data_IF_966141555393
#
_entry.id   IF_966141555393
#
_cell.length_a   1.000
_cell.length_b   1.000
_cell.length_c   1.000
_cell.angle_alpha   90.00
_cell.angle_beta   90.00
_cell.angle_gamma   90.00
#
_symmetry.space_group_name_H-M   'P 1'
#
loop_
_entity.id
_entity.type
_entity.pdbx_description
1 polymer ?
#
# COMPACT_ATOMS: atom_id res chain seq x y z
N UNK A 1 30.44 -8.75 -22.68
CA UNK A 1 29.59 -8.62 -21.73
C UNK A 1 28.42 -9.81 -21.93
N UNK A 2 28.59 -11.28 -20.78
CA UNK A 2 28.04 -12.09 -21.35
C UNK A 2 26.79 -11.75 -20.84
N UNK A 3 25.33 -11.87 -21.50
CA UNK A 3 24.33 -11.67 -20.85
C UNK A 3 23.57 -13.17 -19.91
N UNK A 4 23.34 -12.60 -19.07
CA UNK A 4 23.33 -13.27 -17.57
C UNK A 4 21.81 -13.97 -17.90
N UNK A 5 21.89 -15.65 -17.54
CA UNK A 5 20.43 -16.11 -17.51
C UNK A 5 20.05 -15.74 -16.71
N UNK A 6 18.28 -15.43 -16.36
CA UNK A 6 17.81 -14.85 -15.33
C UNK A 6 17.45 -16.60 -14.74
N UNK A 7 17.48 -16.23 -13.15
CA UNK A 7 16.96 -17.29 -12.40
C UNK A 7 15.30 -18.03 -11.97
N UNK A 8 14.37 -16.46 -12.64
CA UNK A 8 13.32 -16.59 -12.18
C UNK A 8 12.86 -15.36 -12.88
N UNK A 9 11.45 -14.96 -11.82
CA UNK A 9 10.70 -13.97 -12.82
C UNK A 9 10.05 -12.74 -11.27
N UNK A 10 10.10 -11.58 -11.96
CA UNK A 10 9.04 -10.78 -11.14
C UNK A 10 7.93 -10.41 -11.74
N UNK A 11 6.59 -11.13 -11.58
CA UNK A 11 5.42 -10.12 -12.05
C UNK A 11 5.24 -8.90 -11.69
N UNK A 12 5.16 -8.13 -12.65
CA UNK A 12 4.33 -6.57 -11.79
C UNK A 12 3.46 -6.08 -12.34
N UNK A 13 2.24 -5.19 -12.21
CA UNK A 13 1.21 -4.57 -12.52
C UNK A 13 1.95 -2.92 -13.09
N UNK A 14 1.05 -2.90 -14.32
CA UNK A 14 1.44 -1.34 -15.17
C UNK A 14 2.05 -0.43 -14.35
N UNK A 15 1.62 0.18 -13.23
CA UNK A 15 2.41 1.37 -12.47
C UNK A 15 3.27 1.22 -11.52
N UNK A 16 3.76 -0.01 -11.36
CA UNK A 16 5.21 -0.47 -10.20
C UNK A 16 6.27 -0.71 -11.49
N UNK A 17 6.11 -0.52 -12.42
CA UNK A 17 6.77 -0.97 -13.63
C UNK A 17 8.69 -0.78 -13.48
N UNK A 18 8.55 0.67 -12.91
CA UNK A 18 9.84 1.10 -12.93
C UNK A 18 10.50 0.69 -11.86
N UNK A 19 9.74 0.48 -10.90
CA UNK A 19 10.54 0.00 -9.59
C UNK A 19 10.75 -1.41 -9.54
N UNK A 20 10.16 -2.27 -10.81
CA UNK A 20 9.82 -3.81 -10.50
C UNK A 20 11.22 -4.05 -11.24
N UNK A 21 11.36 -3.56 -12.72
CA UNK A 21 12.39 -3.61 -13.28
C UNK A 21 13.55 -3.23 -12.95
N UNK A 22 13.79 -2.66 -12.20
CA UNK A 22 15.18 -1.94 -10.74
C UNK A 22 15.40 -2.94 -10.21
N UNK A 23 14.22 -3.37 -9.25
CA UNK A 23 14.66 -4.48 -8.60
C UNK A 23 15.10 -6.09 -9.07
N UNK A 24 14.35 -6.20 -10.42
CA UNK A 24 14.64 -7.46 -11.00
C UNK A 24 15.80 -7.65 -11.93
N UNK A 25 16.50 -6.29 -12.37
CA UNK A 25 17.90 -6.57 -12.75
C UNK A 25 18.62 -6.16 -11.54
N UNK A 26 18.86 -6.22 -10.49
CA UNK A 26 19.28 -5.95 -9.21
C UNK A 26 19.77 -7.27 -8.30
N UNK A 27 18.27 -8.57 -8.73
CA UNK A 27 18.25 -9.11 -8.27
C UNK A 27 18.66 -10.40 -9.35
N UNK A 28 19.35 -10.26 -10.62
CA UNK A 28 19.20 -11.23 -11.49
C UNK A 28 17.89 -11.87 -12.21
N UNK A 29 16.95 -11.45 -12.11
CA UNK A 29 15.72 -11.73 -12.38
C UNK A 29 14.73 -11.15 -13.50
N UNK A 30 14.23 -11.88 -14.35
CA UNK A 30 13.47 -11.04 -15.45
C UNK A 30 12.33 -10.65 -14.91
N UNK A 31 12.05 -9.33 -15.36
CA UNK A 31 10.72 -8.24 -15.14
C UNK A 31 9.78 -8.66 -16.13
N UNK A 32 8.61 -9.09 -15.79
CA UNK A 32 7.36 -9.29 -16.59
C UNK A 32 5.85 -9.08 -16.39
N UNK A 33 5.88 -7.96 -17.21
CA UNK A 33 4.18 -6.95 -16.77
C UNK A 33 3.10 -7.96 -17.03
N UNK A 34 1.91 -8.17 -16.58
CA UNK A 34 1.17 -8.93 -16.60
C UNK A 34 0.65 -8.88 -17.90
N UNK A 35 0.91 -9.58 -18.40
CA UNK A 35 0.27 -10.33 -19.85
C UNK A 35 0.74 -11.88 -19.93
N UNK A 36 -0.30 -12.40 -20.07
CA UNK A 36 -0.65 -13.81 -19.85
C UNK A 36 0.14 -14.46 -21.24
N UNK A 37 0.16 -13.80 -22.32
CA UNK A 37 1.08 -14.68 -23.57
C UNK A 37 2.38 -14.41 -23.16
N UNK A 38 2.92 -13.40 -22.87
CA UNK A 38 4.52 -13.70 -22.20
C UNK A 38 4.73 -13.86 -21.55
N UNK A 39 4.00 -14.40 -20.12
CA UNK A 39 3.92 -15.48 -18.94
C UNK A 39 4.14 -16.82 -19.41
N UNK A 40 3.64 -17.46 -20.36
CA UNK A 40 3.22 -18.52 -20.92
C UNK A 40 4.47 -18.88 -21.43
N UNK A 41 5.27 -17.80 -22.64
CA UNK A 41 6.44 -17.91 -23.02
C UNK A 41 7.72 -18.05 -22.32
N UNK A 42 7.78 -18.12 -20.75
CA UNK A 42 8.14 -18.04 -19.66
C UNK A 42 7.81 -19.11 -18.50
N UNK A 43 7.48 -20.11 -19.19
CA UNK A 43 6.51 -21.34 -18.15
C UNK A 43 8.13 -22.09 -16.95
N UNK A 44 8.89 -21.70 -18.25
CA UNK A 44 10.08 -22.77 -17.34
C UNK A 44 10.81 -21.80 -16.29
N UNK A 45 10.70 -20.41 -16.19
CA UNK A 45 11.31 -19.98 -14.92
C UNK A 45 9.81 -19.66 -13.40
N UNK A 46 10.29 -19.93 -12.46
CA UNK A 46 9.71 -20.22 -11.23
C UNK A 46 9.31 -18.48 -11.08
N UNK A 47 7.94 -17.88 -10.47
CA UNK A 47 7.90 -16.74 -10.14
C UNK A 47 8.58 -16.98 -8.31
N UNK A 48 9.31 -15.75 -8.51
CA UNK A 48 9.88 -15.68 -7.06
C UNK A 48 8.86 -14.58 -6.43
N UNK A 49 8.65 -13.38 -7.10
CA UNK A 49 8.36 -12.67 -6.89
C UNK A 49 7.03 -11.65 -7.23
N UNK A 50 5.98 -11.48 -6.72
CA UNK A 50 4.84 -10.69 -6.96
C UNK A 50 4.60 -9.39 -6.72
N UNK A 51 4.79 -8.06 -7.48
CA UNK A 51 4.87 -6.85 -6.95
C UNK A 51 3.46 -6.01 -7.20
N UNK A 52 2.94 -6.38 -6.27
CA UNK A 52 1.72 -5.49 -6.55
C UNK A 52 0.48 -6.83 -8.01
N UNK A 53 0.61 -7.49 -8.49
CA UNK A 53 0.35 -8.48 -9.11
C UNK A 53 -0.77 -9.64 -8.61
N UNK A 54 -2.08 -9.57 -8.56
CA UNK A 54 -2.74 -10.94 -8.28
C UNK A 54 -3.15 -11.99 -8.95
N UNK A 55 -2.83 -11.31 -10.04
CA UNK A 55 -3.63 -12.65 -11.63
C UNK A 55 -2.56 -13.81 -11.58
N UNK A 56 -2.59 -14.83 -12.21
CA UNK A 56 -2.33 -16.08 -12.17
C UNK A 56 -2.16 -16.66 -11.17
N UNK A 57 -3.36 -17.12 -10.21
CA UNK A 57 -3.46 -17.71 -9.60
C UNK A 57 -3.02 -19.42 -9.60
N UNK A 58 -2.89 -19.84 -11.00
CA UNK A 58 -2.44 -21.26 -11.21
C UNK A 58 -0.70 -21.65 -11.33
N UNK A 59 0.18 -20.35 -11.04
CA UNK A 59 1.25 -20.85 -11.14
C UNK A 59 1.88 -21.10 -9.95
N UNK A 60 2.45 -22.25 -9.34
CA UNK A 60 3.16 -22.74 -8.47
C UNK A 60 4.48 -21.80 -7.96
N UNK A 61 4.48 -21.66 -6.57
CA UNK A 61 6.14 -21.22 -6.80
C UNK A 61 5.85 -19.80 -5.98
N UNK A 62 5.14 -18.61 -6.19
CA UNK A 62 5.68 -17.64 -5.54
C UNK A 62 5.85 -17.57 -4.12
N UNK A 63 6.90 -17.31 -3.39
CA UNK A 63 7.52 -17.46 -2.41
C UNK A 63 6.93 -16.18 -1.39
N UNK A 64 6.96 -15.04 -2.45
CA UNK A 64 6.83 -13.71 -1.91
C UNK A 64 5.75 -12.68 -2.40
N UNK A 65 5.10 -12.54 -1.40
CA UNK A 65 3.82 -12.01 -1.61
C UNK A 65 3.14 -12.99 -1.86
N UNK A 66 1.74 -13.81 -1.39
CA UNK A 66 0.90 -14.48 -1.95
C UNK A 66 -0.10 -13.87 -2.88
N UNK A 67 -0.85 -14.49 -3.73
CA UNK A 67 -2.46 -13.71 -4.55
C UNK A 67 -3.04 -13.32 -3.22
N UNK A 68 -3.46 -13.96 -2.09
CA UNK A 68 -4.67 -13.84 -1.72
C UNK A 68 -4.00 -12.62 -0.91
N UNK A 69 -2.69 -12.39 0.03
CA UNK A 69 -2.06 -11.23 0.51
C UNK A 69 -2.48 -10.19 0.11
N UNK A 70 -2.05 -9.69 -1.82
CA UNK A 70 -2.10 -9.09 -2.88
C UNK A 70 -3.57 -8.20 -2.89
N UNK A 71 -4.58 -9.03 -3.30
CA UNK A 71 -6.25 -9.44 -3.14
C UNK A 71 -7.14 -8.23 -1.89
N UNK A 72 -6.15 -9.01 -0.75
CA UNK A 72 -6.71 -8.63 0.65
C UNK A 72 -5.92 -7.03 0.65
N UNK A 73 -5.37 -6.42 0.51
CA UNK A 73 -4.00 -5.54 0.69
C UNK A 73 -4.80 -4.25 -0.61
N UNK A 74 -5.13 -5.06 -1.63
CA UNK A 74 -5.43 -4.20 -2.79
C UNK A 74 -7.48 -3.77 -2.48
N UNK A 75 -8.02 -4.57 -2.26
CA UNK A 75 -9.21 -3.66 -1.96
C UNK A 75 -9.54 -3.44 -0.29
N UNK A 76 -9.73 -2.00 -0.35
CA UNK A 76 -9.77 -1.45 0.41
C UNK A 76 -11.14 -1.85 2.00
N UNK A 77 -12.16 -2.42 0.92
CA UNK A 77 -13.40 -2.60 1.62
C UNK A 77 -13.17 -4.16 2.65
N UNK A 78 -12.01 -5.09 1.57
CA UNK A 78 -11.98 -6.52 2.13
C UNK A 78 -10.55 -6.38 3.11
N UNK A 79 -9.68 -5.39 3.32
CA UNK A 79 -8.94 -4.53 4.45
C UNK A 79 -9.55 -3.93 5.38
N UNK A 80 -10.27 -3.06 5.48
CA UNK A 80 -11.34 -2.90 6.39
C UNK A 80 -12.02 -3.80 7.61
N UNK A 81 -13.03 -4.76 6.35
CA UNK A 81 -13.26 -5.80 7.37
C UNK A 81 -12.37 -6.64 7.81
N UNK A 82 -11.10 -6.72 7.35
CA UNK A 82 -9.86 -7.76 7.50
C UNK A 82 -9.91 -7.22 9.29
N UNK A 83 -9.33 -5.89 9.12
CA UNK A 83 -9.10 -4.91 10.42
C UNK A 83 -9.97 -4.94 11.10
N UNK A 84 -10.88 -4.68 10.90
CA UNK A 84 -12.12 -4.85 12.30
C UNK A 84 -12.05 -6.53 12.86
N UNK A 85 -12.31 -7.31 12.36
CA UNK A 85 -12.46 -8.50 12.38
C UNK A 85 -11.15 -8.50 13.54
N UNK A 86 -10.32 -8.57 13.09
CA UNK A 86 -8.66 -8.59 14.49
C UNK A 86 -8.66 -7.40 15.13
N UNK A 87 -9.36 -6.52 15.23
CA UNK A 87 -9.38 -5.38 16.41
C UNK A 87 -8.36 -4.41 15.82
N UNK A 88 -7.95 -4.60 14.19
CA UNK A 88 -7.06 -3.15 14.27
C UNK A 88 -7.70 -2.40 13.95
N UNK A 89 -6.94 -1.20 13.60
CA UNK A 89 -7.38 0.29 13.96
C UNK A 89 -7.12 0.76 11.80
N UNK A 90 -8.57 1.05 11.58
CA UNK A 90 -8.33 1.23 10.16
C UNK A 90 -9.59 1.96 9.84
N UNK A 91 -9.79 2.53 8.89
CA UNK A 91 -10.97 3.68 7.97
C UNK A 91 -12.16 2.39 8.21
N UNK A 92 -13.14 2.50 8.60
CA UNK A 92 -14.86 1.79 7.93
C UNK A 92 -15.08 2.30 6.80
N UNK A 93 -14.80 1.51 6.03
CA UNK A 93 -15.81 1.97 4.42
C UNK A 93 -16.96 1.43 4.13
N UNK A 94 -18.14 2.10 4.55
CA UNK A 94 -19.53 1.39 4.07
C UNK A 94 -20.04 2.10 2.66
N UNK A 95 -20.85 0.77 2.45
CA UNK A 95 -21.34 1.30 0.60
C UNK A 95 -22.48 2.91 1.06
N UNK A 96 -22.18 3.68 0.13
CA UNK A 96 -23.35 4.94 0.21
C UNK A 96 -24.69 4.50 -0.01
N UNK A 97 -24.85 3.41 -0.42
CA UNK A 97 -26.61 3.14 -0.46
C UNK A 97 -26.82 2.02 0.92
N UNK A 98 -26.11 2.05 1.57
CA UNK A 98 -25.81 1.55 3.23
C UNK A 98 -25.63 2.57 4.29
N UNK A 99 -25.73 3.69 3.96
CA UNK A 99 -25.42 5.35 4.81
C UNK A 99 -26.58 5.00 5.68
N UNK A 100 -26.20 5.86 6.67
CA UNK A 100 -27.49 6.48 7.51
C UNK A 100 -28.21 7.62 6.97
N UNK A 101 -29.28 7.78 7.15
CA UNK A 101 -30.02 8.90 6.54
C UNK A 101 -29.31 10.15 7.56
N UNK A 102 -28.79 10.23 8.44
CA UNK A 102 -27.95 11.64 9.01
C UNK A 102 -26.95 11.09 9.44
N UNK A 103 -25.53 10.95 8.33
CA UNK A 103 -24.04 10.47 8.42
C UNK A 103 -23.69 11.94 9.36
N UNK A 104 -22.23 11.58 9.67
CA UNK A 104 -21.61 12.77 10.56
C UNK A 104 -20.60 13.18 9.90
N UNK A 105 -21.22 14.36 9.72
CA UNK A 105 -19.72 15.67 9.10
C UNK A 105 -18.66 15.77 9.75
N UNK A 106 -17.61 15.97 8.99
CA UNK A 106 -17.26 15.97 7.56
C UNK A 106 -16.92 14.04 7.55
N UNK A 107 -17.70 14.07 5.80
CA UNK A 107 -16.62 12.50 5.69
C UNK A 107 -16.32 12.20 3.97
N UNK A 108 -15.63 11.35 3.92
CA UNK A 108 -15.04 11.20 2.64
C UNK A 108 -15.93 10.32 1.97
N UNK A 109 -15.74 10.41 0.52
CA UNK A 109 -16.43 9.55 -0.89
C UNK A 109 -15.01 9.22 -1.36
N UNK A 110 -15.30 8.12 -1.35
CA UNK A 110 -13.90 6.74 -2.26
C UNK A 110 -14.66 6.02 -2.85
N UNK A 111 -13.78 6.19 -4.76
CA UNK A 111 -13.97 5.06 -5.02
C UNK A 111 -13.56 3.36 -4.23
N UNK A 112 -13.96 2.23 -4.92
CA UNK A 112 -13.88 1.15 -4.12
C UNK A 112 -12.30 1.12 -4.50
N UNK A 113 -11.81 1.36 -6.15
CA UNK A 113 -10.62 0.99 -6.26
C UNK A 113 -10.07 2.89 -6.38
N UNK A 114 -9.62 2.87 -5.91
CA UNK A 114 -8.90 4.63 -5.85
C UNK A 114 -7.00 4.60 -5.75
N UNK A 115 -6.13 5.20 -6.59
CA UNK A 115 -4.71 5.47 -6.24
C UNK A 115 -4.96 6.99 -5.85
N UNK A 116 -3.31 6.99 -5.38
CA UNK A 116 -2.84 8.23 -4.97
C UNK A 116 -3.96 9.41 -4.32
N UNK A 117 -4.85 8.73 -3.74
CA UNK A 117 -5.66 10.02 -3.22
C UNK A 117 -6.34 10.81 -4.67
N UNK A 118 -6.77 10.27 -5.68
CA UNK A 118 -7.47 10.38 -6.43
C UNK A 118 -8.84 10.18 -6.14
N UNK A 119 -9.98 11.09 -6.73
CA UNK A 119 -11.51 11.11 -6.34
C UNK A 119 -11.96 10.65 -5.02
N UNK A 120 -11.06 11.46 -4.39
CA UNK A 120 -11.40 11.37 -3.02
C UNK A 120 -12.23 12.64 -2.82
N UNK A 121 -13.58 12.40 -2.15
CA UNK A 121 -13.83 13.77 -1.81
C UNK A 121 -14.76 14.53 -0.57
N UNK A 122 -14.39 15.34 -0.23
CA UNK A 122 -14.72 15.90 1.44
C UNK A 122 -16.42 16.02 1.44
N UNK A 123 -17.24 15.67 1.82
CA UNK A 123 -18.64 15.59 2.36
C UNK A 123 -18.84 16.62 3.74
N UNK A 124 -19.11 18.33 3.22
CA UNK A 124 -18.68 18.82 4.30
C UNK A 124 -20.14 18.69 5.17
N UNK A 125 -21.45 18.78 4.38
CA UNK A 125 -22.75 19.10 4.34
C UNK A 125 -23.65 18.36 3.05
N UNK A 126 -25.02 18.11 3.80
CA UNK A 126 -25.68 17.66 2.77
C UNK A 126 -26.13 17.96 1.36
N UNK A 127 -25.89 19.11 1.32
CA UNK A 127 -25.63 20.09 0.32
C UNK A 127 -24.97 19.30 -1.08
N UNK A 128 -24.11 18.97 -0.27
CA UNK A 128 -22.42 18.34 -1.55
C UNK A 128 -22.50 17.14 -1.86
N UNK A 129 -23.89 16.28 -1.02
CA UNK A 129 -24.61 15.07 -1.76
C UNK A 129 -25.30 15.15 -3.28
N UNK A 130 -24.47 15.53 -4.37
CA UNK A 130 -25.01 15.72 -5.28
C UNK A 130 -24.14 14.85 -6.05
N UNK A 131 -23.86 13.19 -5.70
CA UNK A 131 -22.89 12.71 -6.48
C UNK A 131 -23.66 11.21 -7.07
N UNK A 132 -23.39 10.60 -7.78
CA UNK A 132 -23.72 9.87 -8.76
C UNK A 132 -22.94 8.56 -7.52
N UNK A 133 -23.94 7.86 -6.90
CA UNK A 133 -23.49 6.81 -5.56
C UNK A 133 -23.42 5.47 -5.78
N UNK A 134 -23.86 5.19 -7.11
CA UNK A 134 -23.91 3.48 -6.83
C UNK A 134 -22.34 2.47 -6.91
N UNK A 135 -21.22 3.34 -6.93
CA UNK A 135 -19.99 2.82 -6.92
C UNK A 135 -19.18 3.07 -5.68
N UNK A 136 -19.33 4.38 -4.75
CA UNK A 136 -18.63 4.70 -3.81
C UNK A 136 -18.63 4.27 -2.73
N UNK A 137 -18.06 4.53 -1.98
CA UNK A 137 -17.95 4.23 0.19
C UNK A 137 -17.77 5.19 0.65
N UNK A 138 -18.48 5.94 1.65
CA UNK A 138 -18.07 6.23 2.99
C UNK A 138 -17.72 6.36 3.56
N UNK A 139 -16.64 6.67 4.03
CA UNK A 139 -15.60 6.53 4.84
C UNK A 139 -15.56 7.68 5.64
N UNK A 140 -15.43 7.34 7.10
CA UNK A 140 -15.31 8.94 8.12
C UNK A 140 -14.15 9.74 8.24
N UNK A 141 -14.17 10.81 8.05
CA UNK A 141 -13.35 11.42 8.49
C UNK A 141 -12.65 11.52 9.54
N UNK A 142 -11.38 11.47 9.33
CA UNK A 142 -10.11 10.92 10.71
C UNK A 142 -8.87 12.28 10.95
N UNK A 143 -9.36 13.00 12.01
CA UNK A 143 -8.42 13.90 12.04
C UNK A 143 -7.20 13.20 12.35
N UNK A 144 -5.95 13.52 11.55
CA UNK A 144 -4.81 12.66 12.02
C UNK A 144 -3.73 14.02 12.35
N UNK A 145 -2.68 13.47 13.24
CA UNK A 145 -1.52 14.76 13.42
C UNK A 145 -0.74 14.78 12.12
N UNK A 146 -0.17 13.39 12.09
CA UNK A 146 1.00 13.11 10.84
C UNK A 146 0.35 12.19 10.07
N UNK A 147 1.11 11.83 9.33
CA UNK A 147 1.43 10.04 8.57
C UNK A 147 2.38 10.00 8.15
N UNK A 148 2.50 8.57 8.15
CA UNK A 148 4.07 7.52 7.78
C UNK A 148 3.91 6.52 6.99
N UNK A 149 4.77 6.32 5.90
CA UNK A 149 4.95 5.27 5.66
C UNK A 149 5.64 4.24 6.60
N UNK A 150 5.71 2.86 6.60
CA UNK A 150 6.32 2.23 7.03
C UNK A 150 7.01 0.95 6.07
N UNK A 151 7.74 0.63 5.79
CA UNK A 151 8.76 0.03 4.64
C UNK A 151 8.70 -1.55 5.86
N UNK A 152 8.07 -2.90 5.11
CA UNK A 152 8.71 -3.76 6.03
C UNK A 152 9.25 -4.60 4.85
N UNK A 153 9.88 -5.71 5.33
CA UNK A 153 10.70 -6.57 4.36
C UNK A 153 11.09 -8.17 5.33
N UNK A 154 10.00 -9.02 5.00
CA UNK A 154 10.68 -10.01 5.73
C UNK A 154 11.02 -10.52 6.80
N UNK A 155 9.57 -9.90 8.17
CA UNK A 155 9.73 -9.72 9.23
C UNK A 155 10.23 -8.71 10.08
N UNK A 156 10.69 -8.06 9.50
CA UNK A 156 11.59 -6.48 9.80
C UNK A 156 11.05 -5.00 9.11
N UNK A 157 10.67 -3.85 10.04
CA UNK A 157 10.64 -2.59 9.43
C UNK A 157 12.02 -2.22 9.41
N UNK A 158 12.01 -1.86 8.13
CA UNK A 158 13.68 -1.11 7.84
C UNK A 158 13.41 -0.05 7.82
N UNK A 159 12.41 0.70 7.03
CA UNK A 159 12.29 1.90 7.14
C UNK A 159 10.90 2.99 7.13
N UNK A 160 10.87 3.75 8.04
CA UNK A 160 10.00 4.95 8.52
C UNK A 160 10.18 6.38 7.95
N UNK A 161 8.92 6.71 7.22
CA UNK A 161 9.08 7.87 6.40
C UNK A 161 8.31 9.38 6.52
N UNK A 162 8.11 10.23 7.33
CA UNK A 162 7.24 10.87 7.59
C UNK A 162 6.43 11.89 6.21
N UNK A 163 5.23 11.75 6.45
CA UNK A 163 4.46 12.42 5.33
C UNK A 163 4.82 13.97 5.09
N UNK A 164 5.01 14.78 4.46
CA UNK A 164 5.44 16.00 4.48
C UNK A 164 4.79 16.94 3.34
N UNK A 165 4.44 18.07 3.45
CA UNK A 165 3.80 19.10 2.23
C UNK A 165 4.94 19.51 1.53
N UNK A 166 4.85 19.42 0.07
CA UNK A 166 5.89 20.07 -0.73
C UNK A 166 5.27 21.60 -0.52
N UNK A 167 6.25 22.62 -1.55
CA UNK A 167 6.33 23.91 -1.47
C UNK A 167 5.37 24.67 -1.81
N UNK A 168 4.19 24.20 -2.61
CA UNK A 168 2.41 24.55 -2.97
C UNK A 168 1.60 23.93 -1.86
N UNK A 169 1.68 23.31 -1.28
CA UNK A 169 0.71 22.48 -0.93
C UNK A 169 -0.55 23.36 -0.15
N UNK A 170 -1.46 23.25 -0.22
CA UNK A 170 -2.28 23.64 0.57
C UNK A 170 -2.46 22.70 2.24
N UNK A 171 -1.67 23.15 3.05
CA UNK A 171 -1.52 22.62 4.70
C UNK A 171 -2.69 22.68 5.14
N UNK A 172 -3.96 23.81 4.77
CA UNK A 172 -4.97 23.87 5.29
C UNK A 172 -5.88 22.62 4.56
N UNK A 173 -5.94 22.32 3.51
CA UNK A 173 -6.35 20.94 3.06
C UNK A 173 -6.17 19.99 3.45
N UNK A 174 -7.30 18.82 4.05
CA UNK A 174 -7.04 17.95 4.99
C UNK A 174 -6.51 16.25 4.60
N UNK A 175 -6.79 16.62 3.13
CA UNK A 175 -6.11 15.22 2.42
C UNK A 175 -4.82 15.07 2.19
N UNK A 176 -4.24 14.32 3.10
CA UNK A 176 -2.65 14.52 2.63
C UNK A 176 -2.30 13.25 1.23
N UNK A 177 -2.41 13.82 -0.12
CA UNK A 177 -1.94 12.72 -0.71
C UNK A 177 -1.07 13.22 -1.55
N UNK A 178 -0.30 13.03 -2.94
CA UNK A 178 0.52 13.47 -3.46
C UNK A 178 0.01 14.44 -4.69
N UNK A 179 -1.43 13.27 -5.13
CA UNK A 179 -2.10 14.84 -5.85
C UNK A 179 -2.02 16.48 -5.44
N UNK A 180 -2.05 16.11 -3.99
CA UNK A 180 -2.19 17.49 -3.17
C UNK A 180 -0.85 18.17 -2.19
N UNK A 181 -0.04 17.42 -3.21
CA UNK A 181 1.47 17.99 -3.09
C UNK A 181 2.33 17.48 -1.87
N UNK A 182 1.48 16.40 -0.90
CA UNK A 182 2.16 15.73 0.22
C UNK A 182 2.97 14.38 -0.33
N UNK A 183 4.21 14.18 0.02
CA UNK A 183 5.55 13.62 -0.06
C UNK A 183 5.73 12.70 1.03
N UNK A 184 6.46 11.16 0.54
CA UNK A 184 7.36 10.87 1.95
C UNK A 184 8.61 11.60 1.63
N UNK A 185 9.22 12.25 2.11
CA UNK A 185 10.03 13.00 2.32
C UNK A 185 11.16 12.94 3.43
N UNK A 186 12.62 13.32 2.69
CA UNK A 186 13.30 13.05 4.07
C UNK A 186 14.12 11.80 4.83
N UNK A 187 15.17 11.98 5.67
CA UNK A 187 14.92 10.75 6.11
C UNK A 187 14.39 9.93 6.94
N UNK A 188 14.70 8.55 7.01
CA UNK A 188 14.29 7.34 7.52
C UNK A 188 14.11 7.78 8.93
N UNK A 189 13.27 7.78 9.73
CA UNK A 189 12.60 8.12 11.37
C UNK A 189 12.72 6.65 11.98
N UNK A 190 13.07 5.66 11.50
CA UNK A 190 13.36 4.56 11.91
C UNK A 190 13.78 4.32 13.22
N UNK A 191 14.37 5.00 13.78
CA UNK A 191 15.09 4.76 15.34
C UNK A 191 13.97 5.95 16.59
N UNK A 192 13.66 6.61 15.94
CA UNK A 192 12.53 7.31 17.02
C UNK A 192 11.82 6.64 17.75
N UNK A 193 11.63 6.61 19.12
CA UNK A 193 10.75 5.91 19.93
C UNK A 193 9.39 6.27 19.77
N UNK A 194 8.91 7.39 19.32
CA UNK A 194 7.82 7.72 18.63
C UNK A 194 6.69 6.52 17.93
N UNK A 195 7.39 6.27 17.21
CA UNK A 195 7.21 5.29 16.22
C UNK A 195 7.25 3.79 16.75
N UNK A 196 7.52 3.21 17.86
CA UNK A 196 7.34 1.89 18.26
C UNK A 196 6.14 1.65 17.86
N UNK A 197 5.07 2.24 18.33
CA UNK A 197 3.62 1.76 18.74
C UNK A 197 3.26 1.40 17.05
N UNK A 198 3.95 1.95 15.93
CA UNK A 198 3.56 1.77 14.55
C UNK A 198 4.52 0.76 14.17
N UNK A 199 5.52 0.55 14.52
CA UNK A 199 6.47 -0.71 14.21
C UNK A 199 5.22 -1.99 14.81
N UNK A 200 5.27 -1.58 15.86
CA UNK A 200 4.13 -3.23 16.57
C UNK A 200 3.53 -3.22 15.77
N UNK A 201 2.18 -2.80 15.30
CA UNK A 201 1.03 -2.54 14.63
C UNK A 201 1.57 -3.15 13.07
N UNK A 202 2.67 -2.66 12.51
CA UNK A 202 2.81 -3.29 11.26
C UNK A 202 3.49 -4.35 11.01
N UNK A 203 4.43 -5.34 12.12
CA UNK A 203 4.84 -6.53 12.41
C UNK A 203 3.24 -7.24 12.35
N UNK A 204 2.43 -7.00 13.61
CA UNK A 204 1.36 -7.78 14.13
C UNK A 204 0.48 -7.83 12.52
N UNK A 205 0.16 -6.95 11.67
CA UNK A 205 -0.57 -6.78 10.49
C UNK A 205 0.03 -7.98 9.42
N UNK A 206 1.48 -7.27 9.56
CA UNK A 206 2.18 -8.31 8.47
C UNK A 206 2.32 -9.57 8.57
N UNK A 207 2.30 -10.14 9.86
CA UNK A 207 2.01 -11.58 10.21
C UNK A 207 0.85 -11.87 9.94
N UNK A 208 -0.48 -11.55 10.33
CA UNK A 208 -1.85 -11.86 9.86
C UNK A 208 -1.62 -11.91 8.61
N UNK A 209 -2.09 -11.25 8.04
CA UNK A 209 -2.08 -11.15 6.63
C UNK A 209 -1.20 -12.04 5.42
N UNK A 210 -0.12 -12.14 6.13
CA UNK A 210 0.99 -12.77 5.77
C UNK A 210 1.74 -12.33 4.54
N UNK A 211 2.02 -10.96 4.97
CA UNK A 211 2.52 -10.19 4.13
C UNK A 211 4.38 -10.13 4.12
N UNK A 212 4.86 -10.51 3.23
CA UNK A 212 6.43 -10.32 3.51
C UNK A 212 7.28 -9.70 3.11
N UNK A 213 7.03 -8.48 1.74
CA UNK A 213 6.97 -7.09 2.17
C UNK A 213 5.95 -6.36 1.33
N UNK A 214 6.50 -5.19 1.64
CA UNK A 214 5.60 -3.65 1.84
C UNK A 214 5.64 -2.46 2.02
N UNK A 215 4.95 -1.72 2.07
CA UNK A 215 4.90 -0.75 2.83
C UNK A 215 3.39 -0.20 3.52
N UNK A 216 3.24 0.29 4.84
CA UNK A 216 1.98 0.58 5.49
C UNK A 216 2.12 2.26 5.53
N UNK A 217 0.83 2.56 4.81
CA UNK A 217 0.14 3.71 5.10
C UNK A 217 -0.11 4.12 6.76
N UNK A 218 0.09 4.74 7.59
CA UNK A 218 -0.41 5.09 8.87
C UNK A 218 -0.31 6.46 8.89
N UNK A 219 -1.33 6.49 10.20
CA UNK A 219 -1.30 8.04 10.74
C UNK A 219 -1.81 7.84 11.99
N UNK A 220 -1.20 9.25 13.20
CA UNK A 220 -1.59 9.36 14.12
C UNK A 220 -2.58 9.62 14.89
N UNK A 221 -3.58 9.51 15.70
CA UNK A 221 -4.68 9.75 15.52
C UNK A 221 -5.05 10.06 17.29
N UNK A 222 -4.70 11.60 17.77
CA UNK A 222 -4.05 11.89 18.73
C UNK A 222 -5.49 11.41 19.93
N UNK A 223 -6.58 11.50 19.30
CA UNK A 223 -7.79 11.67 20.23
C UNK A 223 -7.74 10.35 20.50
N UNK A 224 -7.62 8.85 20.06
CA UNK A 224 -7.00 8.11 20.65
C UNK A 224 -6.29 7.45 21.03
N UNK A 225 -5.02 8.29 21.10
CA UNK A 225 -3.61 8.20 21.34
C UNK A 225 -2.99 6.60 20.72
N UNK A 226 -3.75 6.26 19.18
CA UNK A 226 -3.26 4.97 18.42
C UNK A 226 -2.79 5.59 17.35
N UNK A 227 -2.61 4.77 16.30
CA UNK A 227 -1.94 4.56 15.23
C UNK A 227 -3.50 3.95 14.11
N UNK A 228 -3.78 4.36 12.99
CA UNK A 228 -4.21 3.97 12.08
C UNK A 228 -3.83 3.54 10.82
N UNK A 229 -4.41 2.13 10.37
CA UNK A 229 -3.46 1.68 8.79
C UNK A 229 -4.74 2.50 8.21
N UNK A 230 -4.07 3.39 7.18
CA UNK A 230 -4.68 3.43 5.72
C UNK A 230 -4.62 2.81 4.53
N UNK A 231 -3.86 2.03 4.41
CA UNK A 231 -3.57 1.13 3.11
C UNK A 231 -2.10 0.23 3.58
N UNK A 232 -2.45 -0.95 2.78
CA UNK A 232 -1.20 -1.58 2.60
C UNK A 232 -0.51 -1.74 1.05
N UNK A 233 0.50 -1.14 1.15
CA UNK A 233 0.80 -1.05 -0.51
C UNK A 233 2.20 -2.48 -0.71
N UNK A 234 1.54 -3.57 -1.75
CA UNK A 234 2.31 -4.57 -2.30
C UNK A 234 3.02 -4.51 -3.05
N UNK A 235 3.33 -2.94 -3.68
CA UNK A 235 3.90 -2.92 -4.74
C UNK A 235 4.69 -1.43 -4.77
N UNK A 236 5.14 -1.00 -3.21
CA UNK A 236 5.67 0.58 -2.87
C UNK A 236 6.83 0.97 -4.18
N UNK A 237 6.34 2.43 -4.56
CA UNK A 237 7.78 2.80 -4.44
C UNK A 237 8.99 3.47 -4.16
N UNK A 238 10.21 2.72 -4.53
CA UNK A 238 11.25 2.51 -4.06
C UNK A 238 11.95 3.98 -4.23
N UNK A 239 12.77 4.53 -3.51
CA UNK A 239 13.48 5.37 -3.85
C UNK A 239 15.18 4.62 -4.07
N UNK A 240 16.52 5.05 -4.35
CA UNK A 240 17.40 4.00 -4.86
C UNK A 240 17.98 3.51 -3.15
N UNK A 241 17.79 3.87 -1.76
CA UNK A 241 18.31 3.35 -0.98
C UNK A 241 17.46 2.96 -0.45
N UNK A 242 16.01 3.08 -0.95
CA UNK A 242 15.09 1.90 -0.26
C UNK A 242 14.93 0.35 -0.95
N UNK A 243 15.14 0.50 -2.45
CA UNK A 243 16.16 -0.46 -3.35
C UNK A 243 17.15 -1.31 -3.43
N UNK A 244 17.95 -0.58 -2.69
CA UNK A 244 18.68 -1.32 -2.13
C UNK A 244 18.74 -1.98 -0.97
N UNK A 245 18.27 -2.05 -0.42
CA UNK A 245 17.63 -2.50 1.03
C UNK A 245 16.50 -3.66 0.65
N UNK A 246 15.75 -3.84 0.11
CA UNK A 246 14.76 -4.27 -0.72
C UNK A 246 15.83 -5.29 -1.44
N UNK A 247 16.53 -5.36 -2.47
CA UNK A 247 17.72 -6.03 -2.96
C UNK A 247 18.23 -6.80 -2.14
N UNK A 248 19.31 -6.38 -1.44
CA UNK A 248 19.80 -7.08 -0.05
C UNK A 248 19.40 -8.16 0.43
N UNK A 249 18.04 -7.59 1.30
CA UNK A 249 17.46 -8.71 2.12
C UNK A 249 16.48 -9.80 0.80
N UNK A 250 15.72 -9.40 -0.12
CA UNK A 250 15.31 -10.39 -1.30
C UNK A 250 16.27 -11.42 -1.86
N UNK A 251 17.74 -10.76 -1.93
CA UNK A 251 19.01 -11.40 -2.34
C UNK A 251 18.98 -13.00 -1.13
N UNK A 252 18.74 -12.31 -0.29
CA UNK A 252 19.02 -13.52 0.12
C UNK A 252 18.21 -15.26 0.83
N UNK A 253 17.09 -14.88 0.09
CA UNK A 253 16.00 -16.02 -0.06
C UNK A 253 15.55 -16.12 -1.46
N UNK A 254 15.89 -15.80 -2.35
CA UNK A 254 15.54 -16.10 -4.18
C UNK A 254 16.91 -16.81 -4.49
#
# INVERSE_FOLDING_TARGET
MGKYKPTGLIIYNQESGITAKKLAANLKLKAIKNDESIITLHNQLPIKIRYGNSHLKQRHDTKYNSVETILLCSNSLAFSNFCQNNNILSPIYTPINRMEEKPNFPFLVREKYHRAGKDIQIIETNKDLKIQMATKFHVPFIPTKYEIRIHYILGNVERIFLKEPGPNTDIKYPIRSSNFGWHYKGQAHQNENRYNKARELALQVAKITGLQFGAFDMAWVPQMKKYIIWEINTAPGLNDHTLEIYTNLLRKII
#
